data_IF_820139253946
#
_entry.id   IF_820139253946
#
_cell.length_a   1.000
_cell.length_b   1.000
_cell.length_c   1.000
_cell.angle_alpha   90.00
_cell.angle_beta   90.00
_cell.angle_gamma   90.00
#
_symmetry.space_group_name_H-M   'P 1'
#
loop_
_entity.id
_entity.type
_entity.pdbx_description
1 polymer ?
#
# COMPACT_ATOMS: atom_id res chain seq x y z
N UNK A 1 18.67 -6.83 -1.79
CA UNK A 1 16.68 -6.36 -1.46
C UNK A 1 16.19 -7.02 -2.67
N UNK A 2 15.27 -7.78 -2.70
CA UNK A 2 14.62 -8.10 -4.44
C UNK A 2 12.90 -7.17 -3.44
N UNK A 3 12.43 -7.68 -4.90
CA UNK A 3 10.82 -6.88 -4.48
C UNK A 3 9.74 -6.78 -5.95
N UNK A 4 8.84 -6.27 -5.75
CA UNK A 4 8.25 -6.03 -7.26
C UNK A 4 7.73 -4.20 -7.01
N UNK A 5 7.47 -3.76 -7.80
CA UNK A 5 6.67 -2.64 -8.64
C UNK A 5 5.76 -2.97 -8.95
N UNK A 6 3.83 -3.00 -8.19
CA UNK A 6 2.89 -3.37 -7.87
C UNK A 6 1.86 -1.91 -8.26
N UNK A 7 1.44 -1.91 -9.94
CA UNK A 7 0.29 -0.69 -10.17
C UNK A 7 -1.28 -1.22 -10.07
N UNK A 8 -1.88 -0.49 -9.55
CA UNK A 8 -3.60 -0.59 -9.62
C UNK A 8 -4.35 0.24 -10.12
N UNK A 9 -4.79 0.14 -10.81
CA UNK A 9 -5.79 1.54 -11.39
C UNK A 9 -7.56 1.06 -10.89
N UNK A 10 -8.27 1.42 -9.88
CA UNK A 10 -9.15 1.52 -10.10
C UNK A 10 -10.27 1.75 -11.40
N UNK A 11 -11.14 0.73 -10.53
CA UNK A 11 -12.04 0.29 -12.14
C UNK A 11 -12.87 1.71 -12.82
N UNK A 12 -12.97 2.98 -11.92
CA UNK A 12 -13.31 3.93 -12.73
C UNK A 12 -12.31 4.73 -13.23
N UNK A 13 -11.08 4.53 -13.89
CA UNK A 13 -9.74 5.36 -14.00
C UNK A 13 -9.58 6.38 -13.16
N UNK A 14 -10.31 6.63 -11.94
CA UNK A 14 -9.78 8.14 -11.70
C UNK A 14 -8.80 8.10 -10.41
N UNK A 15 -9.02 6.61 -10.02
CA UNK A 15 -7.74 6.31 -8.90
C UNK A 15 -6.79 5.56 -9.70
N UNK A 16 -5.08 6.04 -9.11
CA UNK A 16 -3.84 4.94 -9.05
C UNK A 16 -3.18 5.19 -8.41
N UNK A 17 -2.35 3.69 -7.99
CA UNK A 17 -1.71 4.00 -7.25
C UNK A 17 -0.83 2.86 -7.76
N UNK A 18 0.47 3.32 -7.11
CA UNK A 18 1.79 2.38 -7.41
C UNK A 18 2.83 1.97 -5.69
N UNK A 19 2.91 0.62 -5.66
CA UNK A 19 3.74 0.42 -4.24
C UNK A 19 5.07 -0.01 -4.48
N UNK A 20 6.08 0.04 -4.11
CA UNK A 20 6.85 -0.94 -4.23
C UNK A 20 6.46 -1.62 -2.54
N UNK A 21 7.38 -2.73 -3.00
CA UNK A 21 7.03 -4.01 -1.91
C UNK A 21 8.04 -4.74 -1.58
N UNK A 22 9.29 -4.52 -0.55
CA UNK A 22 10.47 -5.51 -0.56
C UNK A 22 10.07 -6.45 -0.13
N UNK A 23 11.19 -7.64 -0.56
CA UNK A 23 11.40 -8.89 0.50
C UNK A 23 13.12 -9.25 0.23
N UNK A 24 13.37 -10.56 0.84
CA UNK A 24 14.64 -10.84 1.15
C UNK A 24 15.29 -11.26 -0.08
N UNK A 25 14.38 -12.44 -0.71
CA UNK A 25 14.57 -12.73 -1.98
C UNK A 25 13.75 -13.18 -3.47
N UNK A 26 14.38 -13.31 -4.77
CA UNK A 26 13.79 -13.52 -5.52
C UNK A 26 12.65 -14.15 -5.95
N UNK A 27 12.50 -15.48 -4.92
CA UNK A 27 11.65 -16.71 -4.78
C UNK A 27 10.70 -16.35 -4.30
N UNK A 28 10.41 -15.55 -3.43
CA UNK A 28 9.32 -14.22 -2.71
C UNK A 28 8.91 -13.93 -3.42
N UNK A 29 9.06 -13.01 -3.89
CA UNK A 29 8.66 -11.58 -4.82
C UNK A 29 7.98 -12.38 -6.23
N UNK A 30 8.05 -13.87 -6.22
CA UNK A 30 7.37 -14.53 -7.56
C UNK A 30 5.92 -15.45 -6.98
N UNK A 31 6.22 -15.10 -5.33
CA UNK A 31 5.34 -16.03 -5.11
C UNK A 31 3.49 -15.45 -5.00
N UNK A 32 2.49 -16.62 -5.62
CA UNK A 32 0.96 -15.51 -5.36
C UNK A 32 0.38 -14.66 -4.38
N UNK A 33 0.89 -15.39 -3.33
CA UNK A 33 0.90 -14.83 -2.20
C UNK A 33 1.55 -13.24 -1.81
N UNK A 34 2.61 -13.06 -2.04
CA UNK A 34 2.92 -11.82 -2.32
C UNK A 34 2.82 -10.93 -3.25
N UNK A 35 2.27 -10.94 -4.37
CA UNK A 35 1.30 -10.57 -5.25
C UNK A 35 -0.13 -10.10 -4.94
N UNK A 36 -0.61 -10.61 -4.05
CA UNK A 36 -1.70 -10.75 -3.37
C UNK A 36 -1.78 -9.70 -2.46
N UNK A 37 -0.74 -9.89 -1.97
CA UNK A 37 -0.66 -8.81 -0.60
C UNK A 37 -0.37 -7.56 -1.23
N UNK A 38 0.27 -7.27 -2.18
CA UNK A 38 1.02 -6.10 -2.90
C UNK A 38 -0.46 -5.57 -3.28
N UNK A 39 -1.44 -6.52 -4.31
CA UNK A 39 -2.98 -6.13 -4.79
C UNK A 39 -3.64 -5.44 -3.50
N UNK A 40 -3.59 -5.86 -2.59
CA UNK A 40 -4.57 -5.46 -1.17
C UNK A 40 -4.27 -4.30 -0.38
N UNK A 41 -2.50 -4.16 -0.57
CA UNK A 41 -2.21 -3.07 0.10
C UNK A 41 -2.40 -1.94 -1.16
N UNK A 42 -2.25 -1.90 -2.15
CA UNK A 42 -2.55 -1.09 -2.91
C UNK A 42 -3.81 -1.10 -3.17
N UNK A 43 -5.08 -1.51 -3.19
CA UNK A 43 -6.36 -1.60 -2.96
C UNK A 43 -7.06 -0.77 -1.47
N UNK A 44 -6.06 -0.54 -0.45
CA UNK A 44 -6.15 -0.53 0.65
C UNK A 44 -5.92 1.16 0.60
N UNK A 45 -4.84 1.40 -0.49
CA UNK A 45 -3.75 2.99 -0.33
C UNK A 45 -5.17 3.48 -0.88
N UNK A 46 -6.08 3.15 -2.53
CA UNK A 46 -6.87 3.69 -3.01
C UNK A 46 -7.99 3.85 -2.56
N UNK A 47 -8.47 3.07 -1.79
CA UNK A 47 -9.57 3.24 -0.94
C UNK A 47 -9.08 4.30 0.00
N UNK A 48 -8.21 4.79 0.60
CA UNK A 48 -8.15 5.75 2.22
C UNK A 48 -7.87 6.80 1.70
N UNK A 49 -8.83 8.10 2.32
CA UNK A 49 -8.96 8.96 2.28
C UNK A 49 -7.71 9.79 2.64
N UNK A 50 -7.43 9.21 3.88
CA UNK A 50 -6.75 9.41 4.96
C UNK A 50 -4.79 9.52 4.03
N UNK A 51 -4.76 9.06 2.55
CA UNK A 51 -3.87 8.94 1.94
C UNK A 51 -4.01 10.09 0.85
N UNK A 52 -3.34 11.15 0.88
CA UNK A 52 -3.44 12.28 -0.15
C UNK A 52 -3.13 11.68 -1.49
N UNK A 53 -3.29 12.09 -2.62
CA UNK A 53 -2.93 12.34 -3.81
C UNK A 53 -1.49 13.08 -3.91
N UNK A 54 -0.76 12.63 -5.09
CA UNK A 54 0.41 13.59 -5.53
C UNK A 54 0.23 14.99 -5.31
N UNK A 55 -0.30 15.73 -6.01
CA UNK A 55 -0.88 16.63 -6.49
C UNK A 55 -1.84 17.20 -5.60
N UNK A 56 -2.01 17.17 -4.37
CA UNK A 56 -2.54 17.93 -3.11
C UNK A 56 -1.53 19.25 -2.71
N UNK A 57 -1.95 20.35 -3.28
CA UNK A 57 -1.65 21.48 -2.74
C UNK A 57 -1.72 21.49 -1.10
N UNK A 58 -0.44 21.31 -0.83
CA UNK A 58 -0.42 21.21 0.89
C UNK A 58 -0.27 22.51 1.07
N UNK A 59 -0.88 23.45 1.72
CA UNK A 59 -1.56 24.82 2.15
C UNK A 59 -1.35 24.76 3.80
N UNK A 60 -2.04 23.76 4.09
CA UNK A 60 -2.46 23.11 5.31
C UNK A 60 -2.29 21.88 6.16
N UNK A 61 -0.95 21.36 5.78
CA UNK A 61 -1.21 19.75 7.25
C UNK A 61 0.22 20.01 7.30
N UNK A 62 1.61 20.27 7.66
CA UNK A 62 3.08 19.95 8.00
C UNK A 62 3.08 18.63 8.81
N UNK A 63 1.82 18.52 9.62
CA UNK A 63 2.08 17.42 10.51
C UNK A 63 1.15 15.99 10.36
N UNK A 64 0.54 15.88 8.85
CA UNK A 64 0.14 14.69 8.20
C UNK A 64 0.64 13.92 6.93
N UNK A 65 1.82 14.62 6.56
CA UNK A 65 2.60 14.00 5.58
C UNK A 65 3.43 12.82 6.09
N UNK A 66 3.74 13.95 7.06
CA UNK A 66 5.34 12.72 7.96
C UNK A 66 4.83 11.10 8.40
N UNK A 67 3.45 11.10 8.03
CA UNK A 67 3.23 9.53 8.64
C UNK A 67 2.01 8.41 7.82
N UNK A 68 2.27 9.05 6.71
CA UNK A 68 0.97 8.34 5.25
C UNK A 68 1.42 6.55 5.25
N UNK A 69 2.58 6.40 5.87
CA UNK A 69 3.08 4.73 5.60
C UNK A 69 2.62 4.34 7.42
N UNK A 70 2.52 5.13 8.24
CA UNK A 70 2.27 4.90 9.36
C UNK A 70 0.99 4.55 9.69
N UNK A 71 0.10 5.50 9.07
CA UNK A 71 -1.71 5.55 9.04
C UNK A 71 -1.97 4.60 8.43
N UNK A 72 -1.39 3.78 7.37
CA UNK A 72 -1.63 2.83 6.30
C UNK A 72 -1.11 1.77 7.30
N UNK A 73 -0.34 1.17 7.64
CA UNK A 73 0.06 0.66 8.88
C UNK A 73 -1.32 0.35 9.71
N UNK A 74 -1.54 1.25 10.15
CA UNK A 74 -2.77 1.36 11.41
C UNK A 74 -3.50 1.04 11.15
N UNK A 75 -4.54 1.26 9.97
CA UNK A 75 -5.86 0.98 8.90
C UNK A 75 -6.15 -0.25 9.17
N UNK A 76 -7.11 -0.46 9.61
CA UNK A 76 -8.00 -1.78 9.20
C UNK A 76 -7.88 -2.33 7.33
N UNK A 77 -8.06 -3.31 7.55
CA UNK A 77 -7.82 -3.83 6.49
C UNK A 77 -8.94 -3.88 5.42
N UNK A 78 -9.35 -3.45 3.89
CA UNK A 78 -10.71 -2.89 4.14
C UNK A 78 -11.31 -4.77 3.80
N UNK A 79 -10.72 -5.55 3.33
CA UNK A 79 -11.20 -6.65 3.12
C UNK A 79 -11.76 -7.58 4.26
N UNK A 80 -10.91 -7.04 5.67
CA UNK A 80 -11.49 -8.24 7.17
C UNK A 80 -11.08 -6.88 7.73
N UNK A 81 -11.99 -5.81 8.08
CA UNK A 81 -12.28 -5.46 9.43
C UNK A 81 -11.69 -5.77 10.56
N UNK A 82 -11.50 -6.82 10.97
CA UNK A 82 -10.55 -7.47 12.14
C UNK A 82 -9.57 -7.21 12.64
N UNK A 83 -8.90 -7.11 11.33
CA UNK A 83 -7.21 -7.02 10.66
C UNK A 83 -6.80 -5.58 10.32
N UNK A 84 -5.55 -5.18 11.12
CA UNK A 84 -4.54 -4.15 10.77
C UNK A 84 -4.01 -4.68 9.11
N UNK A 85 -3.48 -3.71 8.82
CA UNK A 85 -2.54 -3.82 7.23
C UNK A 85 -1.09 -4.06 7.72
N UNK A 86 -0.54 -3.95 9.12
CA UNK A 86 0.43 -4.14 9.82
C UNK A 86 0.20 -5.79 10.07
N UNK A 87 -0.36 -6.35 10.61
CA UNK A 87 -1.50 -7.55 11.01
C UNK A 87 -1.27 -8.45 9.91
N UNK A 88 -1.39 -7.79 8.81
CA UNK A 88 -1.83 -8.62 7.25
C UNK A 88 -0.20 -8.67 6.66
N UNK A 89 0.48 -8.20 6.80
CA UNK A 89 1.76 -8.14 6.62
C UNK A 89 2.19 -9.30 7.47
N UNK A 90 2.17 -9.22 8.93
CA UNK A 90 3.09 -10.23 10.00
C UNK A 90 2.53 -11.26 9.43
N UNK A 91 1.27 -11.20 9.31
CA UNK A 91 0.56 -12.82 9.16
C UNK A 91 1.73 -13.41 7.26
N UNK A 92 1.65 -12.58 6.55
CA UNK A 92 2.58 -12.92 5.00
C UNK A 92 4.11 -13.04 5.19
N UNK A 93 4.54 -12.39 6.33
CA UNK A 93 6.25 -12.09 6.80
C UNK A 93 6.27 -14.15 7.64
N UNK A 94 5.49 -14.37 8.17
CA UNK A 94 5.27 -15.87 8.79
C UNK A 94 4.70 -16.75 7.95
N UNK A 95 4.35 -16.48 7.02
CA UNK A 95 3.63 -17.46 5.60
C UNK A 95 4.87 -17.96 4.69
N UNK A 96 5.39 -16.64 4.56
CA UNK A 96 6.34 -16.79 3.74
C UNK A 96 8.16 -16.82 4.36
N UNK A 97 7.87 -16.63 5.70
CA UNK A 97 9.21 -16.97 5.70
C UNK A 97 10.72 -16.12 5.28
N UNK A 98 10.06 -14.67 5.28
CA UNK A 98 10.37 -13.47 4.86
C UNK A 98 10.10 -12.10 5.68
N UNK A 99 11.06 -11.23 5.93
CA UNK A 99 10.77 -9.78 5.82
C UNK A 99 10.02 -9.37 4.64
N UNK A 100 9.14 -8.50 5.18
CA UNK A 100 8.38 -7.77 4.06
C UNK A 100 8.05 -6.33 4.09
N UNK A 101 8.24 -5.38 3.13
CA UNK A 101 8.53 -3.97 3.74
C UNK A 101 7.67 -3.46 2.50
N UNK A 102 6.67 -2.29 3.08
CA UNK A 102 6.29 -1.42 2.20
C UNK A 102 7.50 -0.34 1.91
N UNK A 103 8.34 -0.11 0.59
CA UNK A 103 9.28 0.50 0.62
C UNK A 103 8.81 2.07 1.01
N UNK A 104 7.68 2.25 -0.45
CA UNK A 104 7.66 3.63 -0.80
C UNK A 104 5.92 3.22 -1.58
N UNK A 105 4.64 4.30 -1.85
CA UNK A 105 3.69 3.94 -2.51
C UNK A 105 3.69 5.37 -3.01
N UNK A 106 2.53 5.86 -4.12
CA UNK A 106 2.13 7.41 -4.33
C UNK A 106 0.84 6.85 -5.14
N UNK A 107 -0.27 7.39 -4.78
CA UNK A 107 -1.60 7.70 -5.05
C UNK A 107 -1.57 8.63 -6.42
N UNK A 108 -2.43 8.28 -7.18
CA UNK A 108 -2.75 9.66 -8.50
C UNK A 108 -4.57 9.51 -7.82
N UNK A 109 -4.53 10.93 -7.79
CA UNK A 109 -6.16 10.69 -8.42
C UNK A 109 -6.29 11.92 -8.99
N UNK A 110 -7.75 11.94 -9.88
CA UNK A 110 -7.74 12.66 -10.91
C UNK A 110 -8.60 13.95 -10.34
N UNK A 111 -8.16 14.84 -10.10
CA UNK A 111 -8.60 15.94 -9.84
C UNK A 111 -10.25 16.38 -10.25
N UNK A 112 -11.51 16.33 -9.32
CA UNK A 112 -12.53 16.56 -9.78
C UNK A 112 -12.70 18.25 -9.92
N UNK A 113 -12.87 18.91 -10.97
CA UNK A 113 -13.58 19.84 -11.53
C UNK A 113 -14.40 20.42 -10.36
#
# INVERSE_FOLDING_TARGET
MEGIIFSYIHTNHKVGVMIELNCETDFVSKRPEFYQLAKNIAMQIAASDLIHGSNDNINNKLTVKKNQKLLLMKSFFIKNNKITIEQLINQNIILLGENIIISRFIKFILAQK
#
